data_IF_742308398043
#
_entry.id   IF_742308398043
#
_cell.length_a   1.000
_cell.length_b   1.000
_cell.length_c   1.000
_cell.angle_alpha   90.00
_cell.angle_beta   90.00
_cell.angle_gamma   90.00
#
_symmetry.space_group_name_H-M   'P 1'
#
loop_
_entity.id
_entity.type
_entity.pdbx_description
1 polymer ?
#
# COMPACT_ATOMS: atom_id res chain seq x y z
N UNK A 1 34.93 -7.03 45.99
CA UNK A 1 33.27 -6.98 45.57
C UNK A 1 33.02 -5.61 44.35
N UNK A 2 33.81 -5.57 43.48
CA UNK A 2 34.06 -4.34 42.47
C UNK A 2 33.54 -5.04 40.24
N UNK A 3 33.76 -6.57 41.18
CA UNK A 3 33.88 -6.94 39.59
C UNK A 3 32.28 -7.72 39.03
N UNK A 4 31.09 -7.67 39.68
CA UNK A 4 29.91 -7.35 39.44
C UNK A 4 29.24 -6.07 39.24
N UNK A 5 29.25 -4.77 39.62
CA UNK A 5 29.00 -3.70 38.99
C UNK A 5 29.04 -3.68 37.44
N UNK A 6 30.01 -3.44 36.60
CA UNK A 6 31.03 -3.80 35.44
C UNK A 6 29.85 -4.15 34.60
N UNK A 7 29.53 -5.31 34.45
CA UNK A 7 28.42 -6.20 33.41
C UNK A 7 27.21 -5.67 33.00
N UNK A 8 26.53 -5.19 33.93
CA UNK A 8 25.22 -4.12 33.49
C UNK A 8 25.23 -3.02 33.30
N UNK A 9 26.00 -2.42 33.14
CA UNK A 9 26.15 -1.23 32.34
C UNK A 9 26.38 -1.02 30.90
N UNK A 10 27.24 -2.91 30.36
CA UNK A 10 27.21 -3.12 28.98
C UNK A 10 25.90 -2.87 28.29
N UNK A 11 25.01 -3.92 28.62
CA UNK A 11 23.18 -4.63 28.53
C UNK A 11 22.87 -3.55 28.10
N UNK A 12 22.69 -2.38 28.75
CA UNK A 12 21.76 -0.95 28.56
C UNK A 12 22.17 -0.09 27.08
N UNK A 13 23.61 -0.10 26.65
CA UNK A 13 23.81 0.38 25.33
C UNK A 13 23.48 -0.36 23.77
N UNK A 14 23.33 -1.62 24.41
CA UNK A 14 22.73 -2.36 23.13
C UNK A 14 21.11 -2.47 22.84
N UNK A 15 20.68 -2.13 23.66
CA UNK A 15 18.94 -1.91 23.34
C UNK A 15 18.80 -0.59 23.08
N UNK A 16 19.27 0.44 23.15
CA UNK A 16 19.15 1.61 22.36
C UNK A 16 19.60 1.71 21.45
N UNK A 17 20.55 0.54 20.50
CA UNK A 17 20.81 1.36 19.17
C UNK A 17 19.83 0.02 18.30
N UNK A 18 19.33 -0.84 19.08
CA UNK A 18 18.11 -1.34 18.40
C UNK A 18 16.80 -0.61 17.79
N UNK A 19 16.49 0.24 18.59
CA UNK A 19 15.38 1.00 18.49
C UNK A 19 15.31 1.79 17.56
N UNK A 20 16.77 2.51 17.14
CA UNK A 20 16.83 3.84 16.07
C UNK A 20 16.88 3.36 14.73
N UNK A 21 16.83 2.12 14.49
CA UNK A 21 16.75 1.57 12.65
C UNK A 21 15.35 1.62 12.71
N UNK A 22 14.45 2.43 13.23
CA UNK A 22 12.80 1.75 12.02
C UNK A 22 12.48 3.67 12.12
N UNK A 23 12.85 4.60 12.50
CA UNK A 23 12.93 6.07 11.76
C UNK A 23 13.50 6.86 10.61
N UNK A 24 13.30 6.33 9.41
CA UNK A 24 13.29 7.26 8.48
C UNK A 24 12.22 8.34 8.02
N UNK A 25 12.36 9.26 9.00
CA UNK A 25 10.91 10.23 8.59
C UNK A 25 10.46 10.28 7.02
N UNK A 26 11.16 10.42 6.15
CA UNK A 26 10.82 10.33 4.77
C UNK A 26 10.07 9.44 4.55
N UNK A 27 10.19 8.32 4.97
CA UNK A 27 9.57 7.17 4.39
C UNK A 27 7.84 7.11 5.42
N UNK A 28 7.87 7.69 6.76
CA UNK A 28 6.82 7.80 7.06
C UNK A 28 6.18 8.55 6.86
N UNK A 29 6.65 9.78 6.19
CA UNK A 29 5.98 10.99 5.39
C UNK A 29 5.35 10.63 4.14
N UNK A 30 5.59 9.61 3.12
CA UNK A 30 5.19 9.02 2.56
C UNK A 30 4.21 7.71 2.70
N UNK A 31 4.39 7.42 3.82
CA UNK A 31 3.22 6.65 4.21
C UNK A 31 2.08 7.05 4.46
N UNK A 32 1.93 8.48 4.96
CA UNK A 32 0.28 8.76 5.89
C UNK A 32 -0.71 9.46 4.62
N UNK A 33 0.10 9.98 3.27
CA UNK A 33 -0.87 10.39 1.99
C UNK A 33 -1.43 9.40 1.62
N UNK A 34 -0.72 7.52 1.48
CA UNK A 34 -1.56 6.92 0.98
C UNK A 34 -1.67 5.99 2.21
N UNK A 35 -1.94 6.06 2.96
CA UNK A 35 -3.08 5.76 4.07
C UNK A 35 -4.45 6.78 4.16
N UNK A 36 -4.11 7.80 4.12
CA UNK A 36 -5.44 8.55 3.88
C UNK A 36 -6.48 8.69 2.28
N UNK A 37 -5.42 7.87 1.37
CA UNK A 37 -6.14 8.23 0.24
C UNK A 37 -6.81 6.68 0.08
N UNK A 38 -6.01 5.65 0.54
CA UNK A 38 -7.36 4.59 0.92
C UNK A 38 -8.15 4.18 1.74
N UNK A 39 -8.47 5.39 3.04
CA UNK A 39 -9.01 5.73 3.43
C UNK A 39 -10.25 6.51 3.10
N UNK A 40 -9.84 7.19 2.01
CA UNK A 40 -11.13 7.97 1.53
C UNK A 40 -11.64 7.11 0.37
N UNK A 41 -10.65 6.39 0.18
CA UNK A 41 -11.62 5.19 -0.80
C UNK A 41 -12.24 4.57 -0.40
N UNK A 42 -11.86 3.50 1.15
CA UNK A 42 -12.79 2.93 1.77
C UNK A 42 -14.14 3.62 2.11
N UNK A 43 -14.18 5.04 2.71
CA UNK A 43 -15.10 5.65 3.16
C UNK A 43 -16.02 5.73 1.72
N UNK A 44 -15.28 6.32 0.55
CA UNK A 44 -16.40 6.48 -0.59
C UNK A 44 -17.06 5.30 -1.28
N UNK A 45 -16.63 3.71 -0.99
CA UNK A 45 -17.14 2.55 -1.35
C UNK A 45 -18.16 2.56 -0.61
N UNK A 46 -18.29 2.41 1.12
CA UNK A 46 -19.34 2.00 1.89
C UNK A 46 -20.61 3.07 1.89
N UNK A 47 -20.11 4.13 1.28
CA UNK A 47 -21.21 5.51 1.29
C UNK A 47 -22.00 5.12 -0.51
N UNK A 48 -21.43 4.64 -0.99
CA UNK A 48 -21.81 4.09 -2.12
C UNK A 48 -22.63 3.08 -2.31
N UNK A 49 -22.05 2.03 -1.23
CA UNK A 49 -22.60 0.42 -1.62
C UNK A 49 -24.16 0.48 -1.30
N UNK A 50 -24.65 0.98 -0.48
CA UNK A 50 -25.79 0.48 -0.20
C UNK A 50 -27.31 1.50 -1.50
N UNK A 51 -26.79 2.47 -1.61
CA UNK A 51 -27.47 2.71 -2.66
C UNK A 51 -27.07 2.94 -4.28
N UNK A 52 -26.04 2.55 -4.23
CA UNK A 52 -25.85 2.00 -5.98
C UNK A 52 -26.12 0.64 -5.81
N UNK A 53 -26.43 -0.87 -4.43
CA UNK A 53 -26.83 -2.09 -5.21
C UNK A 53 -28.35 -2.07 -4.97
N UNK A 54 -29.21 -0.79 -4.49
CA UNK A 54 -30.12 -0.82 -4.31
C UNK A 54 -30.69 -2.16 -2.63
N UNK A 55 -29.45 -1.78 -1.67
CA UNK A 55 -29.67 -3.05 -0.55
C UNK A 55 -30.65 -2.60 0.58
N UNK A 56 -31.48 -3.29 0.98
CA UNK A 56 -31.69 -3.10 2.60
C UNK A 56 -31.15 -3.01 3.62
N UNK A 57 -31.55 -2.88 4.61
CA UNK A 57 -30.35 -1.92 5.34
C UNK A 57 -29.95 -3.45 6.53
N UNK A 58 -30.55 -4.16 6.40
CA UNK A 58 -30.15 -5.77 6.70
C UNK A 58 -28.77 -6.53 6.02
N UNK A 59 -29.67 -6.20 4.67
CA UNK A 59 -28.42 -6.98 3.51
C UNK A 59 -27.13 -5.85 3.65
N UNK A 60 -27.40 -4.75 3.76
CA UNK A 60 -25.55 -3.92 3.84
C UNK A 60 -24.82 -4.08 5.00
N UNK A 61 -25.54 -4.42 6.30
CA UNK A 61 -24.98 -4.60 7.92
C UNK A 61 -24.32 -6.58 7.39
N UNK A 62 -25.31 -7.24 6.69
CA UNK A 62 -24.45 -8.53 6.72
C UNK A 62 -23.55 -8.42 5.28
N UNK A 63 -23.81 -7.46 4.30
CA UNK A 63 -22.30 -7.28 3.11
C UNK A 63 -21.57 -6.79 3.30
N UNK A 64 -21.57 -5.88 4.65
CA UNK A 64 -19.67 -4.60 4.79
C UNK A 64 -18.93 -5.43 4.97
N UNK A 65 -18.94 -6.50 6.54
CA UNK A 65 -18.25 -7.16 6.95
C UNK A 65 -17.21 -7.95 5.35
N UNK A 66 -18.02 -8.24 4.38
CA UNK A 66 -17.61 -9.29 3.52
C UNK A 66 -16.06 -8.00 2.66
N UNK A 67 -17.10 -7.60 2.64
CA UNK A 67 -16.55 -6.26 1.13
C UNK A 67 -15.20 -5.49 2.04
N UNK A 68 -15.64 -5.15 3.43
CA UNK A 68 -13.81 -5.04 3.90
C UNK A 68 -13.35 -6.10 4.24
N UNK A 69 -12.97 -6.91 3.82
CA UNK A 69 -12.61 -8.34 4.27
C UNK A 69 -11.80 -8.43 2.85
N UNK A 70 -12.46 -8.49 1.84
CA UNK A 70 -12.03 -8.53 0.69
C UNK A 70 -11.39 -7.19 -0.01
N UNK A 71 -11.22 -6.43 0.81
CA UNK A 71 -10.40 -5.20 0.33
C UNK A 71 -9.35 -5.11 0.98
N UNK A 72 -9.51 -5.50 2.17
CA UNK A 72 -7.99 -5.53 3.28
C UNK A 72 -6.89 -6.76 2.05
N UNK A 73 -7.69 -8.12 2.31
CA UNK A 73 -6.88 -9.22 1.67
C UNK A 73 -6.40 -8.44 0.37
N UNK A 74 -6.96 -8.09 -0.44
CA UNK A 74 -6.58 -7.22 -1.81
C UNK A 74 -5.19 -6.53 -1.39
N UNK A 75 -5.23 -5.49 -0.63
CA UNK A 75 -4.39 -4.47 -0.12
C UNK A 75 -2.74 -5.28 0.65
N UNK A 76 -3.66 -6.48 1.15
CA UNK A 76 -2.22 -7.43 1.69
C UNK A 76 -1.47 -7.98 0.90
N UNK A 77 -2.08 -8.58 -0.01
CA UNK A 77 -1.05 -9.46 -1.03
C UNK A 77 -0.65 -8.74 -1.64
N UNK A 78 -1.09 -7.58 -2.32
CA UNK A 78 -0.36 -6.22 -2.78
C UNK A 78 0.51 -5.70 -2.15
N UNK A 79 0.20 -5.66 -0.78
CA UNK A 79 1.71 -5.15 -0.36
C UNK A 79 2.73 -6.06 0.04
N UNK A 80 2.62 -7.46 0.36
CA UNK A 80 3.25 -8.66 0.26
C UNK A 80 4.38 -8.60 -0.98
N UNK A 81 3.44 -8.58 -2.37
CA UNK A 81 4.00 -8.46 -3.37
C UNK A 81 5.05 -7.32 -3.45
N UNK A 82 4.59 -6.07 -3.11
CA UNK A 82 5.30 -5.21 -3.07
C UNK A 82 6.55 -5.20 -2.45
N UNK A 83 6.93 -5.40 -1.04
CA UNK A 83 7.46 -5.36 -0.67
C UNK A 83 8.88 -6.26 -0.99
N UNK A 84 8.30 -7.35 -1.26
CA UNK A 84 9.43 -8.55 -1.77
C UNK A 84 10.36 -7.76 -2.89
N UNK A 85 9.40 -7.27 -3.97
CA UNK A 85 9.88 -6.72 -5.52
C UNK A 85 10.77 -5.26 -5.18
N UNK A 86 10.50 -4.69 -3.99
CA UNK A 86 11.63 -3.66 -3.39
C UNK A 86 12.46 -3.93 -2.94
N UNK A 87 12.44 -4.88 -1.61
CA UNK A 87 13.61 -5.14 -1.47
C UNK A 87 14.26 -5.79 -2.64
N UNK A 88 14.16 -6.90 -3.26
CA UNK A 88 14.87 -7.31 -4.67
C UNK A 88 15.39 -6.25 -5.09
N UNK A 89 15.20 -5.35 -6.23
CA UNK A 89 15.37 -3.96 -6.58
C UNK A 89 16.48 -3.64 -5.76
N UNK A 90 16.42 -3.39 -4.34
CA UNK A 90 17.16 -2.48 -3.33
C UNK A 90 18.85 -3.37 -3.57
N UNK A 91 18.35 -4.55 -3.16
CA UNK A 91 19.48 -5.60 -3.23
C UNK A 91 20.48 -5.48 -4.72
N UNK A 92 19.41 -5.67 -5.99
CA UNK A 92 20.49 -5.95 -6.69
C UNK A 92 21.36 -4.65 -7.09
N UNK A 93 20.42 -3.41 -6.94
CA UNK A 93 21.15 -2.07 -6.99
C UNK A 93 22.12 -1.93 -6.18
N UNK A 94 22.79 -2.36 -4.63
CA UNK A 94 23.10 -2.06 -4.29
C UNK A 94 24.76 -2.68 -4.00
N UNK A 95 24.74 -4.22 -4.96
CA UNK A 95 25.39 -4.91 -5.39
C UNK A 95 25.45 -5.86 -3.88
N UNK A 96 24.62 -5.59 -3.18
CA UNK A 96 24.29 -6.71 -1.74
C UNK A 96 23.56 -7.98 -2.55
N UNK A 97 23.28 -8.32 -3.37
CA UNK A 97 22.35 -9.43 -3.61
C UNK A 97 23.21 -10.82 -3.07
N UNK A 98 22.40 -11.73 -2.66
CA UNK A 98 22.89 -13.02 -2.44
C UNK A 98 21.63 -13.97 -3.23
N UNK A 99 22.35 -14.95 -4.02
CA UNK A 99 21.46 -16.05 -4.53
C UNK A 99 20.41 -16.87 -3.58
N UNK A 100 21.27 -16.61 -2.55
CA UNK A 100 19.85 -17.39 -1.00
C UNK A 100 18.95 -16.40 -0.87
N UNK A 101 19.53 -15.05 -0.73
CA UNK A 101 18.16 -14.55 -0.55
C UNK A 101 17.51 -13.62 -1.53
N UNK A 102 17.27 -13.95 -2.64
CA UNK A 102 16.97 -13.92 -3.87
C UNK A 102 15.83 -14.80 -4.17
N UNK A 103 16.37 -16.10 -4.02
CA UNK A 103 15.67 -17.00 -3.89
C UNK A 103 14.94 -16.72 -2.71
N UNK A 104 14.87 -16.49 -1.65
CA UNK A 104 13.73 -16.45 -0.75
C UNK A 104 12.82 -15.55 -1.00
N UNK A 105 12.87 -14.51 -1.41
CA UNK A 105 12.11 -13.23 -2.20
C UNK A 105 11.43 -13.30 -2.93
N UNK A 106 12.25 -14.62 -4.22
CA UNK A 106 10.95 -15.19 -5.13
C UNK A 106 10.00 -16.13 -4.85
N UNK A 107 10.69 -16.89 -3.75
CA UNK A 107 9.59 -17.55 -2.96
C UNK A 107 8.83 -16.95 -2.85
N UNK A 108 8.52 -15.75 -1.88
CA UNK A 108 7.75 -14.90 -1.27
C UNK A 108 6.41 -14.45 -2.02
N UNK A 109 7.12 -14.06 -3.45
CA UNK A 109 6.73 -13.73 -4.57
C UNK A 109 5.90 -14.79 -4.96
N UNK A 110 5.96 -15.64 -5.70
CA UNK A 110 5.62 -17.54 -6.00
C UNK A 110 4.38 -17.27 -4.84
N UNK A 111 4.50 -17.38 -3.57
CA UNK A 111 3.80 -17.77 -2.72
C UNK A 111 2.37 -16.65 -2.60
N UNK A 112 2.70 -15.65 -2.55
CA UNK A 112 1.75 -14.02 -2.97
C UNK A 112 1.00 -14.73 -4.07
N UNK A 113 1.32 -14.98 -5.29
CA UNK A 113 0.67 -14.82 -6.49
C UNK A 113 -0.57 -16.46 -6.81
N UNK A 114 0.37 -17.62 -5.75
CA UNK A 114 -0.71 -18.81 -5.86
C UNK A 114 -2.02 -18.31 -4.35
N UNK A 115 -1.36 -18.14 -3.61
CA UNK A 115 -2.17 -18.02 -2.36
C UNK A 115 -3.25 -17.06 -2.66
N UNK A 116 -3.12 -15.44 -3.00
CA UNK A 116 -4.26 -14.45 -3.65
C UNK A 116 -5.13 -14.95 -4.45
N UNK A 117 -5.11 -15.82 -5.54
CA UNK A 117 -6.72 -15.49 -6.13
C UNK A 117 -7.83 -16.79 -5.83
N UNK A 118 -7.30 -17.45 -5.04
CA UNK A 118 -7.79 -18.84 -4.22
C UNK A 118 -8.80 -17.86 -2.84
N UNK A 119 -8.06 -17.17 -2.14
CA UNK A 119 -8.42 -15.88 -0.77
C UNK A 119 -9.60 -15.42 -1.12
N UNK A 120 -8.95 -14.39 -2.40
CA UNK A 120 -9.94 -13.42 -3.33
C UNK A 120 -11.01 -13.86 -3.71
N UNK A 121 -11.21 -15.24 -4.33
CA UNK A 121 -11.99 -15.86 -5.05
C UNK A 121 -12.78 -16.23 -3.37
N UNK A 122 -13.01 -16.65 -2.57
CA UNK A 122 -13.63 -17.31 -1.47
C UNK A 122 -14.31 -16.11 -0.96
N UNK A 123 -13.63 -14.75 -0.65
CA UNK A 123 -14.24 -13.35 -0.17
C UNK A 123 -15.13 -13.05 -1.26
N UNK A 124 -15.15 -13.10 -2.20
CA UNK A 124 -16.11 -12.65 -3.46
C UNK A 124 -17.27 -13.51 -3.66
N UNK A 125 -16.92 -14.96 -3.36
CA UNK A 125 -18.50 -16.15 -2.99
C UNK A 125 -19.00 -15.75 -1.36
N UNK A 126 -17.97 -15.04 -0.53
CA UNK A 126 -19.24 -14.93 0.32
C UNK A 126 -19.85 -13.49 0.42
N UNK A 127 -19.41 -12.12 -0.59
CA UNK A 127 -20.00 -11.30 -1.14
C UNK A 127 -21.11 -11.49 -1.84
N UNK A 128 -20.82 -12.28 -3.06
CA UNK A 128 -22.04 -12.72 -3.44
C UNK A 128 -23.01 -13.26 -3.08
N UNK A 129 -22.82 -14.40 -1.80
CA UNK A 129 -23.56 -15.23 -1.27
C UNK A 129 -24.93 -14.29 -0.50
N UNK A 130 -24.73 -13.03 -0.31
CA UNK A 130 -25.64 -11.78 0.16
C UNK A 130 -26.46 -11.24 -0.59
N UNK A 131 -25.81 -11.15 -1.95
CA UNK A 131 -26.59 -10.32 -3.05
C UNK A 131 -27.40 -11.41 -3.99
N UNK A 132 -28.44 -10.38 -4.39
CA UNK A 132 -29.19 -11.28 -5.66
C UNK A 132 -28.18 -11.12 -7.05
N UNK A 133 -28.65 -11.59 -8.21
CA UNK A 133 -27.64 -11.57 -9.52
C UNK A 133 -27.17 -10.27 -10.07
N UNK A 134 -28.91 -9.67 -9.94
CA UNK A 134 -28.32 -7.66 -10.63
C UNK A 134 -27.88 -7.35 -9.38
N UNK A 135 -27.75 -7.31 -8.05
CA UNK A 135 -26.89 -6.78 -7.16
C UNK A 135 -25.49 -7.18 -7.35
N UNK A 136 -25.23 -8.54 -7.67
CA UNK A 136 -24.01 -8.58 -7.85
C UNK A 136 -23.47 -8.14 -9.31
N UNK A 137 -24.21 -7.84 -10.25
CA UNK A 137 -23.52 -7.27 -11.30
C UNK A 137 -23.56 -5.80 -11.23
N UNK A 138 -24.21 -5.02 -10.07
CA UNK A 138 -24.23 -3.90 -9.76
C UNK A 138 -22.80 -3.69 -9.18
N UNK A 139 -22.53 -4.89 -8.42
CA UNK A 139 -21.35 -4.35 -7.50
C UNK A 139 -19.91 -5.00 -8.27
N UNK A 140 -20.18 -5.14 -9.18
CA UNK A 140 -18.84 -5.80 -10.41
C UNK A 140 -18.44 -4.63 -10.83
N UNK A 141 -19.97 -3.74 -11.40
CA UNK A 141 -19.60 -2.28 -11.76
C UNK A 141 -19.09 -1.36 -10.67
N UNK A 142 -19.61 -1.32 -9.48
CA UNK A 142 -19.16 -0.35 -8.60
C UNK A 142 -17.47 -0.57 -8.38
N UNK A 143 -17.21 -1.81 -8.34
CA UNK A 143 -15.91 -2.15 -8.02
C UNK A 143 -14.94 -1.60 -9.09
N UNK A 144 -14.86 -1.80 -10.55
CA UNK A 144 -14.48 -1.03 -11.40
C UNK A 144 -14.15 0.39 -11.53
N UNK A 145 -15.61 1.43 -10.69
CA UNK A 145 -15.34 2.70 -10.51
C UNK A 145 -14.44 3.25 -9.42
N UNK A 146 -14.56 2.19 -8.51
CA UNK A 146 -13.74 2.37 -7.20
C UNK A 146 -12.03 2.08 -7.86
N UNK A 147 -11.89 1.09 -8.57
CA UNK A 147 -10.47 1.29 -8.96
C UNK A 147 -9.85 2.39 -9.98
N UNK A 148 -10.93 2.49 -10.94
CA UNK A 148 -10.66 3.80 -11.61
C UNK A 148 -10.14 5.24 -11.21
N UNK A 149 -11.47 5.21 -9.94
CA UNK A 149 -10.97 6.81 -8.61
C UNK A 149 -9.63 6.13 -7.87
N UNK A 150 -9.13 4.78 -7.60
CA UNK A 150 -8.07 4.74 -6.79
C UNK A 150 -6.64 5.20 -7.82
N UNK A 151 -6.97 5.27 -9.25
CA UNK A 151 -5.60 5.09 -10.35
C UNK A 151 -5.67 6.93 -10.63
N UNK A 152 -7.08 7.51 -10.32
CA UNK A 152 -7.04 9.05 -10.56
C UNK A 152 -6.31 9.57 -9.41
N UNK A 153 -6.61 9.25 -7.90
CA UNK A 153 -5.87 9.57 -6.71
C UNK A 153 -4.64 9.86 -6.89
N UNK A 154 -4.29 7.81 -7.38
CA UNK A 154 -2.46 7.76 -7.32
C UNK A 154 -1.91 8.48 -7.97
N UNK A 155 -2.35 8.72 -9.34
CA UNK A 155 -1.94 9.90 -10.53
C UNK A 155 -1.53 11.33 -9.98
N UNK A 156 -3.01 11.73 -9.30
CA UNK A 156 -2.40 13.30 -8.90
C UNK A 156 -1.56 12.94 -7.72
N UNK A 157 -1.43 12.50 -6.89
CA UNK A 157 -0.78 12.46 -6.31
C UNK A 157 0.83 12.48 -6.52
N UNK A 158 1.51 11.64 -6.92
CA UNK A 158 2.43 11.71 -7.84
C UNK A 158 2.63 12.76 -8.95
N UNK A 159 2.15 13.95 -9.85
CA UNK A 159 1.89 14.69 -10.21
C UNK A 159 2.19 15.48 -9.17
N UNK A 160 1.31 15.83 -8.17
CA UNK A 160 1.92 16.74 -6.86
C UNK A 160 3.79 16.54 -5.75
N UNK A 161 3.74 15.40 -6.40
CA UNK A 161 5.28 15.12 -5.68
C UNK A 161 6.70 15.36 -6.44
N UNK A 162 6.34 15.77 -8.00
CA UNK A 162 7.08 16.55 -9.00
C UNK A 162 6.61 17.58 -9.36
N UNK A 163 6.41 18.56 -8.71
CA UNK A 163 6.57 20.51 -9.13
C UNK A 163 7.53 20.18 -10.13
N UNK A 164 7.24 20.29 -11.80
CA UNK A 164 8.23 20.41 -12.90
C UNK A 164 8.79 21.55 -12.78
N UNK A 165 9.99 21.26 -12.34
CA UNK A 165 10.72 23.21 -12.57
C UNK A 165 11.38 23.52 -13.63
N UNK A 166 10.01 24.29 -14.50
CA UNK A 166 9.92 24.12 -15.86
C UNK A 166 10.73 25.71 -15.34
N UNK A 167 12.35 25.93 -15.92
CA UNK A 167 12.09 27.35 -16.87
C UNK A 167 12.59 28.47 -15.66
N UNK A 168 13.21 28.78 -15.23
CA UNK A 168 13.62 30.28 -15.14
C UNK A 168 14.07 30.37 -17.09
N UNK A 169 13.50 31.44 -17.44
CA UNK A 169 13.79 31.55 -18.33
C UNK A 169 15.20 32.50 -17.65
N UNK A 170 16.39 32.08 -18.78
CA UNK A 170 17.95 33.00 -19.16
C UNK A 170 17.67 33.88 -19.61
N UNK A 171 17.76 35.16 -18.93
CA UNK A 171 18.00 36.76 -18.65
C UNK A 171 19.00 36.73 -19.72
N UNK A 172 19.07 36.94 -20.94
CA UNK A 172 19.95 37.37 -22.07
C UNK A 172 20.60 38.72 -21.45
N UNK A 173 22.03 38.31 -21.32
CA UNK A 173 22.44 39.72 -20.93
C UNK A 173 23.16 40.02 -22.23
N UNK A 174 22.50 41.23 -22.44
CA UNK A 174 22.78 41.87 -23.55
C UNK A 174 24.21 42.44 -23.26
N UNK A 175 25.55 41.85 -24.30
CA UNK A 175 26.42 42.36 -23.91
C UNK A 175 26.93 43.49 -24.85
N UNK A 176 27.09 45.37 -24.56
CA UNK A 176 27.08 46.06 -24.78
C UNK A 176 28.82 45.99 -26.08
N UNK A 177 28.68 45.98 -27.24
CA UNK A 177 29.82 46.28 -27.71
C UNK A 177 30.23 47.84 -28.43
N UNK A 178 31.72 47.77 -28.45
CA UNK A 178 32.19 49.95 -28.32
C UNK A 178 32.16 50.25 -29.23
#
# INVERSE_FOLDING_TARGET
MIRRALAVLLLAAAAAAAAQESSNPAAAEGRRPREEAFRMIDAYLVSNLQESLGLTDEQFVRLLPNVKRLQNDRRQYAQRRQRALQEMRKLLQSGGATEGRLEELLREVKAVESEQAPAIRRDLDSVDAVLSPVQQAKYRILELEVERKIREVMMQMRGQAHPSGRGRPRSREEQPHP
#
